data_IF_835570470169
#
_entry.id   IF_835570470169
#
_cell.length_a   1.000
_cell.length_b   1.000
_cell.length_c   1.000
_cell.angle_alpha   90.00
_cell.angle_beta   90.00
_cell.angle_gamma   90.00
#
_symmetry.space_group_name_H-M   'P 1'
#
loop_
_entity.id
_entity.type
_entity.pdbx_description
1 polymer ?
#
# COMPACT_ATOMS: atom_id res chain seq x y z
N UNK A 1 8.17 -38.97 -6.61
CA UNK A 1 7.07 -39.59 -6.65
C UNK A 1 6.53 -39.54 -5.69
N UNK A 2 6.63 -38.98 -4.50
CA UNK A 2 5.79 -38.66 -3.42
C UNK A 2 5.44 -37.40 -2.77
N UNK A 3 5.99 -36.09 -4.05
CA UNK A 3 5.84 -35.01 -4.38
C UNK A 3 5.05 -34.98 -5.20
N UNK A 4 4.34 -35.29 -6.08
CA UNK A 4 3.49 -35.46 -6.93
C UNK A 4 2.44 -36.16 -6.55
N UNK A 5 2.54 -37.50 -5.52
CA UNK A 5 1.46 -37.86 -5.00
C UNK A 5 0.59 -37.02 -3.69
N UNK A 6 1.15 -36.40 -3.21
CA UNK A 6 0.90 -35.42 -2.42
C UNK A 6 0.53 -34.11 -2.87
N UNK A 7 0.54 -33.57 -4.19
CA UNK A 7 0.14 -32.61 -4.73
C UNK A 7 -1.20 -32.78 -5.33
N UNK A 8 -1.55 -34.76 -5.44
CA UNK A 8 -2.42 -34.97 -5.72
C UNK A 8 -3.87 -35.02 -4.94
N UNK A 9 -3.03 -35.67 -3.97
CA UNK A 9 -3.64 -35.95 -3.01
C UNK A 9 -4.65 -34.57 -2.38
N UNK A 10 -3.57 -33.74 -2.35
CA UNK A 10 -3.87 -32.21 -1.57
C UNK A 10 -4.90 -31.11 -2.89
N UNK A 11 -4.89 -31.44 -3.95
CA UNK A 11 -5.61 -31.16 -5.23
C UNK A 11 -7.24 -30.72 -4.96
N UNK A 12 -7.76 -31.63 -4.38
CA UNK A 12 -9.16 -31.44 -4.22
C UNK A 12 -9.64 -30.43 -3.17
N UNK A 13 -8.76 -30.33 -1.95
CA UNK A 13 -8.70 -29.52 -0.70
C UNK A 13 -8.40 -28.09 -1.56
N UNK A 14 -7.94 -27.95 -2.10
CA UNK A 14 -7.07 -26.78 -2.56
C UNK A 14 -8.16 -26.58 -3.89
N UNK A 15 -8.45 -27.03 -4.41
CA UNK A 15 -9.83 -26.22 -5.16
C UNK A 15 -10.82 -26.10 -4.03
N UNK A 16 -11.44 -27.31 -3.25
CA UNK A 16 -12.53 -26.81 -2.55
C UNK A 16 -12.36 -25.18 -1.77
N UNK A 17 -11.09 -25.17 -1.12
CA UNK A 17 -10.57 -23.92 -0.49
C UNK A 17 -10.51 -22.59 -2.09
N UNK A 18 -10.17 -23.03 -3.05
CA UNK A 18 -10.72 -21.74 -4.50
C UNK A 18 -12.12 -21.70 -4.60
N UNK A 19 -13.03 -22.31 -4.36
CA UNK A 19 -14.13 -22.62 -4.30
C UNK A 19 -14.88 -21.51 -3.47
N UNK A 20 -14.43 -21.17 -2.29
CA UNK A 20 -15.11 -20.21 -1.21
C UNK A 20 -14.69 -18.66 -1.85
N UNK A 21 -13.59 -18.97 -2.38
CA UNK A 21 -13.13 -17.03 -2.77
C UNK A 21 -13.88 -16.88 -3.58
N UNK A 22 -14.41 -17.81 -4.70
CA UNK A 22 -14.97 -17.57 -5.60
C UNK A 22 -16.51 -17.06 -5.44
N UNK A 23 -16.98 -18.09 -4.56
CA UNK A 23 -18.30 -18.20 -4.07
C UNK A 23 -18.71 -16.75 -3.43
N UNK A 24 -17.81 -15.91 -2.69
CA UNK A 24 -18.06 -14.62 -1.94
C UNK A 24 -17.58 -14.00 -3.24
N UNK A 25 -17.10 -14.04 -4.21
CA UNK A 25 -17.00 -12.54 -5.03
C UNK A 25 -18.19 -12.60 -6.18
N UNK A 26 -19.16 -14.05 -6.00
CA UNK A 26 -20.20 -13.93 -6.94
C UNK A 26 -21.16 -13.51 -5.84
N UNK A 27 -21.06 -14.00 -4.50
CA UNK A 27 -22.00 -13.54 -3.54
C UNK A 27 -21.95 -11.63 -3.60
N UNK A 28 -20.72 -11.27 -3.44
CA UNK A 28 -20.32 -9.66 -3.53
C UNK A 28 -21.12 -9.18 -4.56
N UNK A 29 -20.83 -9.76 -6.18
CA UNK A 29 -21.56 -9.36 -7.17
C UNK A 29 -22.77 -9.29 -7.24
N UNK A 30 -23.30 -10.27 -6.58
CA UNK A 30 -24.87 -10.40 -6.73
C UNK A 30 -25.53 -9.81 -5.74
N UNK A 31 -24.79 -9.37 -4.56
CA UNK A 31 -25.14 -8.26 -3.75
C UNK A 31 -25.36 -7.09 -4.59
N UNK A 32 -24.59 -6.51 -4.81
CA UNK A 32 -24.53 -5.73 -5.59
C UNK A 32 -25.56 -5.11 -6.71
N UNK A 33 -25.64 -6.46 -7.75
CA UNK A 33 -26.64 -6.28 -7.99
C UNK A 33 -28.27 -6.23 -7.55
N UNK A 34 -28.47 -6.96 -6.61
CA UNK A 34 -29.49 -6.61 -5.96
C UNK A 34 -29.81 -5.04 -5.18
N UNK A 35 -28.47 -4.36 -4.59
CA UNK A 35 -28.11 -3.45 -4.29
C UNK A 35 -28.48 -1.89 -5.75
N UNK A 36 -28.49 -2.62 -7.54
CA UNK A 36 -28.72 -1.82 -8.18
C UNK A 36 -30.24 -1.82 -8.22
N UNK A 37 -31.19 -2.70 -8.21
CA UNK A 37 -32.53 -3.11 -8.50
C UNK A 37 -33.46 -2.84 -7.22
N UNK A 38 -32.52 -2.25 -6.44
CA UNK A 38 -33.16 -1.48 -5.08
C UNK A 38 -33.31 0.05 -5.12
N UNK A 39 -32.02 0.67 -5.74
CA UNK A 39 -31.63 1.62 -5.33
C UNK A 39 -31.52 2.17 -6.64
N UNK A 40 -31.50 1.80 -7.74
CA UNK A 40 -30.92 2.09 -9.20
C UNK A 40 -29.77 3.26 -9.74
N UNK A 41 -30.04 2.61 -10.71
CA UNK A 41 -28.23 2.80 -11.50
C UNK A 41 -27.69 4.47 -11.41
N UNK A 42 -28.37 5.67 -10.86
CA UNK A 42 -28.44 6.80 -10.35
C UNK A 42 -27.57 6.89 -9.31
N UNK A 43 -28.14 6.06 -8.14
CA UNK A 43 -27.32 5.55 -6.79
C UNK A 43 -25.84 4.49 -7.08
N UNK A 44 -26.57 3.37 -7.78
CA UNK A 44 -25.32 2.63 -7.43
C UNK A 44 -25.89 1.31 -9.14
N UNK A 45 -25.02 1.94 -9.91
CA UNK A 45 -24.63 1.52 -11.06
C UNK A 45 -24.75 -0.03 -11.13
N UNK A 46 -25.22 -0.86 -12.25
CA UNK A 46 -24.57 -2.33 -12.29
C UNK A 46 -24.21 -2.88 -12.62
N UNK A 47 -23.42 -3.93 -11.81
CA UNK A 47 -21.84 -4.57 -12.13
C UNK A 47 -21.54 -4.53 -13.83
N UNK A 48 -22.88 -4.60 -14.23
CA UNK A 48 -22.26 -5.02 -15.56
C UNK A 48 -22.23 -3.79 -16.54
N UNK A 49 -22.90 -2.26 -15.96
CA UNK A 49 -22.68 -1.12 -16.09
C UNK A 49 -21.15 -0.89 -15.96
N UNK A 50 -20.92 -1.07 -14.74
CA UNK A 50 -19.67 -0.69 -14.19
C UNK A 50 -18.33 -1.07 -15.14
N UNK A 51 -18.59 -2.21 -15.65
CA UNK A 51 -17.60 -3.18 -16.07
C UNK A 51 -17.47 -2.54 -17.95
N UNK A 52 -18.73 -2.78 -18.18
CA UNK A 52 -18.72 -1.35 -19.36
C UNK A 52 -18.05 -0.74 -19.71
N UNK A 53 -18.77 0.26 -18.88
CA UNK A 53 -18.29 1.73 -19.21
C UNK A 53 -16.41 1.64 -18.09
N UNK A 54 -15.89 0.90 -17.32
CA UNK A 54 -14.36 0.69 -17.45
C UNK A 54 -13.52 0.19 -18.59
N UNK A 55 -14.24 -0.90 -19.45
CA UNK A 55 -13.63 -1.09 -20.50
C UNK A 55 -13.53 0.06 -21.61
N UNK A 56 -14.48 1.43 -21.77
CA UNK A 56 -14.57 2.48 -22.80
C UNK A 56 -13.76 3.17 -22.44
N UNK A 57 -13.41 3.73 -20.77
CA UNK A 57 -12.79 4.76 -20.16
C UNK A 57 -11.02 4.06 -20.18
N UNK A 58 -11.05 2.49 -19.96
CA UNK A 58 -9.54 2.22 -20.23
C UNK A 58 -9.07 2.50 -22.06
N UNK A 59 -9.88 2.60 -22.88
CA UNK A 59 -9.54 3.36 -23.95
C UNK A 59 -9.32 4.85 -24.49
N UNK A 60 -9.65 5.47 -23.45
CA UNK A 60 -9.66 7.11 -23.43
C UNK A 60 -7.76 6.88 -22.91
N UNK A 61 -7.39 7.85 -24.15
CA UNK A 61 -6.08 8.53 -23.79
C UNK A 61 -6.08 9.19 -22.36
N UNK A 62 -7.00 10.27 -22.16
CA UNK A 62 -6.92 11.10 -21.03
C UNK A 62 -7.07 9.99 -19.62
N UNK A 63 -7.48 9.41 -19.64
CA UNK A 63 -7.78 8.33 -18.76
C UNK A 63 -6.67 7.58 -17.89
N UNK A 64 -6.11 7.14 -19.61
CA UNK A 64 -4.65 6.41 -18.91
C UNK A 64 -3.43 7.21 -18.47
N UNK A 65 -3.38 8.84 -18.87
CA UNK A 65 -2.76 9.80 -18.45
C UNK A 65 -2.90 10.15 -16.93
N UNK A 66 -4.65 9.88 -16.39
CA UNK A 66 -4.56 10.41 -14.98
C UNK A 66 -3.99 9.39 -14.09
N UNK A 67 -4.37 7.53 -14.93
CA UNK A 67 -3.72 7.13 -14.24
C UNK A 67 -2.05 6.89 -13.69
N UNK A 68 -1.16 6.99 -14.74
CA UNK A 68 0.44 7.17 -14.88
C UNK A 68 0.42 8.15 -14.12
N UNK A 69 -0.33 9.69 -14.11
CA UNK A 69 -0.03 10.86 -13.15
C UNK A 69 -0.12 10.67 -11.44
N UNK A 70 -1.63 9.72 -11.18
CA UNK A 70 -1.58 8.85 -9.51
C UNK A 70 -0.45 8.18 -9.30
N UNK A 71 -0.20 7.35 -10.27
CA UNK A 71 1.21 6.24 -9.96
C UNK A 71 2.41 6.99 -10.04
N UNK A 72 2.60 7.97 -10.57
CA UNK A 72 4.28 8.95 -10.07
C UNK A 72 3.79 9.29 -9.00
N UNK A 73 2.87 9.92 -8.91
CA UNK A 73 2.59 11.26 -7.36
C UNK A 73 2.87 9.60 -6.12
N UNK A 74 2.05 8.74 -6.62
CA UNK A 74 2.57 7.54 -5.22
C UNK A 74 3.70 6.91 -5.20
N UNK A 75 4.16 6.71 -6.30
CA UNK A 75 5.82 6.33 -6.12
C UNK A 75 6.59 7.19 -6.15
N UNK A 76 6.62 8.70 -6.42
CA UNK A 76 7.43 9.56 -5.82
C UNK A 76 7.37 9.95 -4.22
N UNK A 77 6.30 10.07 -3.69
CA UNK A 77 5.57 10.15 -2.30
C UNK A 77 5.84 8.95 -1.59
N UNK A 78 6.10 8.04 -1.79
CA UNK A 78 6.11 6.80 -0.83
C UNK A 78 8.01 6.19 -1.13
N UNK A 79 8.68 6.69 -2.16
CA UNK A 79 9.79 6.84 -2.62
C UNK A 79 10.41 7.58 -1.55
N UNK A 80 10.30 8.66 -1.39
CA UNK A 80 11.12 9.82 -0.83
C UNK A 80 10.39 9.10 1.43
N UNK A 81 9.37 9.26 1.02
CA UNK A 81 8.67 8.33 2.46
C UNK A 81 9.83 7.20 3.37
N UNK A 82 10.27 5.87 2.16
CA UNK A 82 10.65 5.01 2.16
C UNK A 82 12.42 5.55 2.28
N UNK A 83 12.84 6.34 2.11
CA UNK A 83 14.21 7.11 2.20
C UNK A 83 14.27 7.47 3.66
N UNK A 84 13.41 8.43 3.29
CA UNK A 84 13.95 9.34 4.81
C UNK A 84 13.33 8.20 6.11
N UNK A 85 12.33 7.74 5.92
CA UNK A 85 11.81 7.15 7.04
C UNK A 85 13.02 5.79 7.47
N UNK A 86 12.98 4.96 6.60
CA UNK A 86 14.18 4.00 6.75
C UNK A 86 15.41 4.78 7.36
N UNK A 87 16.07 5.76 7.03
CA UNK A 87 17.51 6.55 7.36
C UNK A 87 17.10 6.71 8.88
N UNK A 88 16.02 7.61 8.88
CA UNK A 88 15.89 8.05 10.50
C UNK A 88 15.25 6.72 11.32
N UNK A 89 14.49 5.70 10.99
CA UNK A 89 14.41 4.61 11.86
C UNK A 89 15.16 4.13 11.96
N UNK A 90 16.24 4.02 11.44
CA UNK A 90 17.66 2.76 11.68
C UNK A 90 18.31 4.01 12.81
N UNK A 91 18.52 5.24 12.18
CA UNK A 91 19.27 6.22 13.30
C UNK A 91 18.66 5.88 14.81
N UNK A 92 17.17 6.12 14.45
CA UNK A 92 16.65 6.15 16.36
C UNK A 92 16.55 4.78 16.77
N UNK A 93 16.65 3.66 16.19
CA UNK A 93 16.73 2.18 16.35
C UNK A 93 18.14 1.98 16.89
N UNK A 94 19.27 2.52 16.83
CA UNK A 94 20.61 2.45 17.09
C UNK A 94 21.12 3.36 18.29
N UNK A 95 19.83 4.49 18.66
CA UNK A 95 20.55 5.47 20.08
C UNK A 95 19.46 5.36 20.81
N UNK A 96 19.37 4.56 22.32
CA UNK A 96 18.21 4.66 22.83
C UNK A 96 17.70 6.32 22.97
N UNK A 97 17.90 6.88 23.36
CA UNK A 97 17.22 8.84 23.32
C UNK A 97 16.76 8.89 22.17
N UNK A 98 17.38 8.64 21.15
CA UNK A 98 16.50 8.87 19.65
C UNK A 98 15.22 8.24 19.69
N UNK A 99 15.49 7.07 20.12
CA UNK A 99 13.75 6.87 19.89
C UNK A 99 12.81 6.63 21.00
N UNK A 100 13.55 7.03 22.14
CA UNK A 100 12.33 7.62 23.43
C UNK A 100 11.66 8.99 22.78
N UNK A 101 13.01 10.18 22.39
CA UNK A 101 12.35 10.78 21.65
C UNK A 101 11.26 11.03 20.32
N UNK A 102 11.23 10.19 20.15
CA UNK A 102 10.72 9.98 18.32
C UNK A 102 9.18 9.63 18.77
N UNK A 103 9.23 8.94 19.73
CA UNK A 103 7.26 8.15 20.33
C UNK A 103 6.38 9.37 20.15
N UNK A 104 6.62 10.24 21.17
CA UNK A 104 5.95 11.29 20.74
C UNK A 104 5.64 11.92 19.25
N UNK A 105 6.20 12.07 18.92
CA UNK A 105 6.14 12.79 17.21
C UNK A 105 5.80 12.09 15.99
N UNK A 106 5.88 10.29 16.42
CA UNK A 106 5.31 9.76 15.34
C UNK A 106 3.58 9.30 15.85
N UNK A 107 3.45 9.42 17.40
CA UNK A 107 2.23 8.66 17.93
C UNK A 107 1.19 10.39 17.34
N UNK A 108 2.09 11.67 17.14
CA UNK A 108 1.12 13.03 16.72
C UNK A 108 0.98 12.76 15.07
N UNK A 109 2.26 12.31 14.55
CA UNK A 109 2.03 11.98 13.19
C UNK A 109 1.12 11.22 12.47
N UNK A 110 0.77 10.02 13.34
CA UNK A 110 0.35 8.56 13.09
C UNK A 110 -1.58 9.18 13.47
N UNK A 111 -1.87 9.89 14.60
CA UNK A 111 -2.80 10.54 15.38
C UNK A 111 -3.86 11.52 14.75
N UNK A 112 -3.05 12.50 13.46
CA UNK A 112 -3.78 13.12 12.69
C UNK A 112 -4.18 12.81 11.33
N UNK A 113 -5.63 12.60 11.16
CA UNK A 113 -6.28 11.97 10.13
C UNK A 113 -5.30 12.85 8.72
N UNK A 114 -6.02 11.43 8.11
CA UNK A 114 -5.17 12.02 6.94
C UNK A 114 -5.94 13.68 5.98
N UNK A 115 -7.02 13.29 5.97
CA UNK A 115 -7.52 14.65 5.28
C UNK A 115 -7.40 15.91 6.01
N UNK A 116 -6.74 16.11 7.13
CA UNK A 116 -5.99 16.96 8.17
C UNK A 116 -4.74 17.38 7.33
N UNK A 117 -3.99 16.57 7.25
CA UNK A 117 -3.08 16.71 6.36
C UNK A 117 -3.00 17.31 4.61
N UNK A 118 -4.25 16.92 4.31
CA UNK A 118 -4.15 17.13 2.85
C UNK A 118 -4.72 19.03 3.01
N UNK A 119 -5.83 19.36 4.05
CA UNK A 119 -6.01 20.75 4.12
C UNK A 119 -4.75 21.58 4.76
N UNK A 120 -3.80 20.83 5.36
CA UNK A 120 -3.03 22.03 5.39
C UNK A 120 -1.70 21.72 5.04
N UNK A 121 -1.26 20.77 3.80
CA UNK A 121 -0.77 21.11 2.45
C UNK A 121 -1.17 21.93 1.55
N UNK A 122 -2.87 22.39 1.50
CA UNK A 122 -3.16 23.38 0.38
C UNK A 122 -3.18 24.64 0.81
N UNK A 123 -2.76 24.45 2.24
CA UNK A 123 -2.43 26.07 2.64
C UNK A 123 -1.59 26.59 2.30
N UNK A 124 -0.36 25.46 2.30
CA UNK A 124 0.75 25.63 2.22
C UNK A 124 1.39 25.95 1.14
N UNK A 125 1.20 24.67 -0.08
CA UNK A 125 1.58 24.64 -1.43
C UNK A 125 0.15 24.49 -2.11
N UNK A 126 -0.99 25.66 -2.05
CA UNK A 126 -1.41 25.41 -3.25
C UNK A 126 -2.67 23.96 -3.50
N UNK A 127 -3.33 24.36 -4.35
CA UNK A 127 -3.98 22.80 -5.79
C UNK A 127 -2.79 22.52 -6.36
N UNK A 128 -1.78 21.78 -6.08
CA UNK A 128 -0.46 21.31 -6.73
C UNK A 128 -0.43 19.77 -6.42
N UNK A 129 0.54 19.42 -7.03
CA UNK A 129 1.32 18.30 -7.22
C UNK A 129 1.65 18.34 -5.77
N UNK A 130 2.65 18.96 -5.05
CA UNK A 130 3.34 19.28 -3.50
C UNK A 130 2.49 19.34 -2.52
N UNK A 131 1.28 19.18 -2.92
CA UNK A 131 0.00 18.82 -1.84
C UNK A 131 0.04 17.55 -1.83
N UNK A 132 -0.13 16.88 -2.91
CA UNK A 132 -0.50 15.67 -3.09
C UNK A 132 0.62 14.58 -2.79
N UNK A 133 1.76 15.16 -3.12
CA UNK A 133 3.07 13.93 -3.21
C UNK A 133 3.52 14.44 -1.36
N UNK A 134 3.51 16.00 -0.75
CA UNK A 134 3.80 16.04 0.42
C UNK A 134 2.88 14.94 1.76
N UNK A 135 1.52 15.27 1.23
CA UNK A 135 0.40 13.93 1.85
C UNK A 135 0.71 12.92 2.14
N UNK A 136 0.91 12.29 1.17
CA UNK A 136 1.66 10.66 0.42
C UNK A 136 2.63 10.72 1.99
N UNK A 137 3.95 11.24 1.74
CA UNK A 137 5.29 11.10 2.18
C UNK A 137 5.23 11.65 3.87
N UNK A 138 3.79 12.43 4.21
CA UNK A 138 3.61 12.75 5.98
C UNK A 138 2.52 11.45 6.49
N UNK A 139 2.16 10.71 5.80
CA UNK A 139 1.12 9.74 5.96
C UNK A 139 1.61 8.43 5.75
N UNK A 140 2.90 8.17 4.91
CA UNK A 140 3.49 7.13 4.93
C UNK A 140 5.03 6.73 5.76
N UNK A 141 5.21 7.98 5.80
CA UNK A 141 6.51 8.07 6.86
C UNK A 141 6.72 7.58 8.18
N UNK A 142 5.66 7.66 9.16
CA UNK A 142 5.46 7.54 10.47
C UNK A 142 5.79 5.71 10.40
N UNK A 143 5.01 4.91 9.71
CA UNK A 143 5.18 3.23 8.70
C UNK A 143 6.29 2.75 8.63
N UNK A 144 7.14 3.10 7.88
CA UNK A 144 8.31 2.79 7.15
C UNK A 144 9.23 3.16 8.87
N UNK A 145 9.10 4.27 9.53
CA UNK A 145 10.35 4.99 10.48
C UNK A 145 10.18 3.67 11.76
N UNK A 146 9.00 3.22 12.12
CA UNK A 146 8.62 2.49 13.04
C UNK A 146 9.05 0.69 12.46
N UNK A 147 8.70 0.85 11.35
CA UNK A 147 9.35 -0.70 11.36
C UNK A 147 10.98 -0.93 11.28
N UNK A 148 11.63 0.36 11.00
CA UNK A 148 12.85 0.60 10.73
C UNK A 148 13.69 0.55 11.89
N UNK A 149 12.80 1.33 12.67
CA UNK A 149 13.47 1.49 14.86
C UNK A 149 13.26 0.22 15.33
N UNK A 150 11.67 -0.64 14.92
CA UNK A 150 12.26 -1.71 15.50
C UNK A 150 12.93 -2.97 15.32
N UNK A 151 12.97 -3.45 13.57
CA UNK A 151 13.72 -4.04 13.17
C UNK A 151 15.51 -3.77 13.39
N UNK A 152 15.82 -2.45 13.85
CA UNK A 152 17.39 -2.08 14.37
C UNK A 152 17.13 -2.75 15.99
N UNK A 153 16.05 -2.60 16.90
CA UNK A 153 15.88 -2.49 18.15
C UNK A 153 15.50 -3.94 18.44
N UNK A 154 14.98 -5.05 17.82
CA UNK A 154 14.41 -6.22 18.29
C UNK A 154 15.46 -7.33 17.76
N UNK A 155 16.52 -6.88 17.38
CA UNK A 155 17.86 -7.75 17.47
C UNK A 155 18.38 -8.30 18.86
N UNK A 156 18.18 -9.55 18.60
CA UNK A 156 18.17 -10.32 19.96
C UNK A 156 19.73 -10.44 20.17
N UNK A 157 19.76 -10.90 21.89
CA UNK A 157 21.25 -9.98 22.53
C UNK A 157 21.87 -11.87 22.59
N UNK A 158 21.23 -12.64 22.65
CA UNK A 158 21.71 -14.27 22.10
C UNK A 158 22.30 -14.18 20.50
N UNK A 159 21.73 -13.78 19.69
CA UNK A 159 22.42 -13.64 17.94
C UNK A 159 23.33 -12.74 18.20
N UNK A 160 23.64 -11.71 19.07
CA UNK A 160 24.89 -10.74 19.29
C UNK A 160 25.82 -11.79 19.93
N UNK A 161 25.12 -13.04 21.40
CA UNK A 161 26.65 -13.66 21.62
C UNK A 161 26.89 -14.59 21.08
N UNK A 162 26.46 -15.01 20.01
CA UNK A 162 26.58 -16.18 19.17
C UNK A 162 27.15 -15.90 18.09
N UNK A 163 27.27 -14.59 17.37
CA UNK A 163 27.98 -14.17 16.48
C UNK A 163 29.35 -13.47 16.94
N UNK A 164 29.51 -12.80 18.32
CA UNK A 164 30.71 -13.15 19.00
C UNK A 164 31.73 -13.80 19.23
N UNK A 165 30.84 -14.96 19.92
CA UNK A 165 31.48 -16.27 20.14
C UNK A 165 32.03 -16.93 19.08
N UNK A 166 31.68 -16.84 17.64
CA UNK A 166 32.52 -17.48 16.48
C UNK A 166 32.95 -16.74 15.95
N UNK A 167 33.60 -15.44 16.75
CA UNK A 167 34.27 -14.32 16.33
C UNK A 167 33.94 -14.25 14.94
N UNK A 168 32.54 -13.90 14.56
CA UNK A 168 32.58 -13.21 13.10
C UNK A 168 33.11 -11.71 13.11
N UNK A 169 33.32 -12.15 11.34
CA UNK A 169 34.08 -10.29 11.22
C UNK A 169 32.85 -8.91 10.52
N UNK A 170 33.42 -8.28 11.23
CA UNK A 170 32.30 -6.84 11.07
C UNK A 170 31.39 -6.79 9.94
N UNK A 171 31.83 -7.44 8.80
CA UNK A 171 31.05 -7.28 7.42
C UNK A 171 29.89 -8.77 7.33
N UNK A 172 30.51 -9.72 7.91
CA UNK A 172 29.93 -11.20 8.29
C UNK A 172 28.55 -10.56 9.03
N UNK A 173 28.58 -9.65 10.77
CA UNK A 173 28.01 -9.47 11.02
C UNK A 173 26.81 -8.67 10.85
N UNK A 174 27.35 -7.68 9.60
CA UNK A 174 26.24 -6.79 9.04
C UNK A 174 25.70 -7.39 8.09
N UNK A 175 26.35 -7.99 7.29
CA UNK A 175 25.12 -8.78 6.13
C UNK A 175 24.17 -10.09 6.45
N UNK A 176 25.08 -10.55 7.35
CA UNK A 176 24.48 -11.97 7.68
C UNK A 176 23.69 -11.96 8.96
N UNK A 177 23.37 -10.97 9.64
CA UNK A 177 22.79 -11.05 10.62
C UNK A 177 21.81 -9.74 10.97
N UNK A 178 22.62 -8.32 10.68
CA UNK A 178 22.18 -7.31 11.01
C UNK A 178 20.74 -7.00 9.71
N UNK A 179 21.30 -7.30 8.63
CA UNK A 179 20.53 -6.47 7.52
C UNK A 179 19.23 -7.60 7.43
N UNK A 180 19.89 -9.09 7.19
CA UNK A 180 18.62 -9.69 6.96
C UNK A 180 17.26 -9.50 8.82
N UNK A 181 18.05 -9.64 9.11
CA UNK A 181 17.38 -9.10 10.53
C UNK A 181 16.35 -8.07 10.71
N UNK A 182 16.87 -6.74 9.92
CA UNK A 182 16.46 -5.48 9.96
C UNK A 182 15.09 -5.81 9.26
N UNK A 183 15.50 -6.50 7.98
CA UNK A 183 14.83 -6.34 6.45
C UNK A 183 13.49 -7.22 6.90
N UNK A 184 13.34 -8.19 7.41
CA UNK A 184 12.28 -8.74 8.07
C UNK A 184 11.19 -8.09 8.82
N UNK A 185 11.36 -7.03 9.36
CA UNK A 185 10.81 -6.16 9.96
C UNK A 185 10.48 -4.63 8.84
N UNK A 186 11.78 -4.28 8.09
CA UNK A 186 11.34 -3.07 7.41
C UNK A 186 10.28 -3.62 5.81
N UNK A 187 10.37 -4.89 5.32
CA UNK A 187 9.80 -4.99 4.36
C UNK A 187 8.43 -5.09 4.66
N UNK A 188 7.97 -5.55 6.03
CA UNK A 188 6.40 -5.41 5.82
C UNK A 188 5.86 -4.26 5.75
N UNK A 189 6.72 -3.38 6.68
CA UNK A 189 6.41 -1.87 6.91
C UNK A 189 5.92 -1.23 5.62
N UNK A 190 6.91 -1.33 4.53
CA UNK A 190 6.88 -0.76 3.44
C UNK A 190 5.68 -1.48 2.26
N UNK A 191 5.61 -2.60 2.53
CA UNK A 191 3.73 -2.56 1.86
C UNK A 191 2.90 -2.13 2.40
N UNK A 192 2.89 -2.09 3.99
CA UNK A 192 1.45 -1.35 4.58
C UNK A 192 1.70 0.23 3.49
N UNK A 193 2.91 0.77 3.90
CA UNK A 193 2.95 2.33 3.75
C UNK A 193 2.37 2.32 2.20
N UNK A 194 3.24 1.29 1.50
CA UNK A 194 2.73 1.60 0.05
C UNK A 194 1.18 1.23 -0.08
N UNK A 195 0.43 0.45 0.91
CA UNK A 195 -1.13 0.61 0.28
C UNK A 195 -1.73 1.44 1.03
N UNK A 196 -0.97 2.34 2.25
CA UNK A 196 -1.65 3.68 2.51
C UNK A 196 -1.14 4.67 1.74
N UNK A 197 -0.23 5.27 0.91
CA UNK A 197 0.33 6.08 -0.01
C UNK A 197 -0.66 5.70 -1.18
N UNK A 198 -1.04 4.85 -1.51
CA UNK A 198 -2.20 4.67 -2.90
C UNK A 198 -3.51 5.35 -2.07
N UNK A 199 -4.37 4.99 -1.28
CA UNK A 199 -5.00 5.22 -0.54
C UNK A 199 -5.33 7.13 -0.69
N UNK A 200 -4.00 7.54 -0.20
CA UNK A 200 -4.10 9.04 0.13
C UNK A 200 -3.85 9.75 -1.19
N UNK A 201 -3.14 9.10 -1.92
CA UNK A 201 -3.03 9.78 -3.41
C UNK A 201 -3.84 10.00 -4.20
N UNK A 202 -5.24 9.11 -3.77
CA UNK A 202 -6.21 9.61 -4.58
C UNK A 202 -7.55 10.44 -3.72
N UNK A 203 -7.35 10.09 -2.42
CA UNK A 203 -7.87 11.78 -1.71
C UNK A 203 -7.27 12.73 -1.81
N UNK A 204 -6.22 12.90 -1.48
CA UNK A 204 -5.66 14.00 -2.20
C UNK A 204 -5.67 14.89 -3.20
N UNK A 205 -5.71 14.26 -4.30
CA UNK A 205 -6.40 14.36 -5.73
C UNK A 205 -7.69 14.48 -5.75
N UNK A 206 -8.88 13.86 -5.23
CA UNK A 206 -9.89 14.48 -4.70
C UNK A 206 -10.39 15.55 -4.48
N UNK A 207 -9.56 16.23 -3.60
CA UNK A 207 -9.59 17.41 -2.90
C UNK A 207 -8.52 18.71 -3.85
N UNK A 208 -7.65 18.47 -4.07
CA UNK A 208 -6.16 19.60 -4.59
C UNK A 208 -5.54 19.42 -5.43
N UNK A 209 -6.59 18.91 -6.69
CA UNK A 209 -5.88 18.41 -7.95
C UNK A 209 -7.18 18.79 -9.29
N UNK A 210 -6.25 19.26 -10.27
CA UNK A 210 -7.26 19.04 -11.86
C UNK A 210 -6.93 17.82 -12.29
N UNK A 211 -5.83 17.12 -11.62
CA UNK A 211 -5.38 15.88 -12.95
C UNK A 211 -5.06 14.57 -11.93
N UNK A 212 -5.25 13.44 -13.00
CA UNK A 212 -5.41 12.32 -11.55
C UNK A 212 -6.53 11.67 -11.51
N UNK A 213 -6.46 10.37 -11.03
CA UNK A 213 -7.89 9.10 -11.09
C UNK A 213 -8.56 9.83 -9.88
N UNK A 214 -8.05 10.54 -9.03
CA UNK A 214 -8.48 11.38 -7.70
C UNK A 214 -9.63 12.72 -8.31
N UNK A 215 -9.04 13.09 -9.04
CA UNK A 215 -9.47 14.10 -9.86
C UNK A 215 -10.76 13.90 -10.46
N UNK A 216 -10.35 12.71 -11.30
CA UNK A 216 -11.49 12.41 -12.58
C UNK A 216 -12.62 11.73 -11.43
N UNK A 217 -12.52 11.49 -10.10
CA UNK A 217 -13.37 10.88 -9.83
C UNK A 217 -14.23 12.00 -9.06
N UNK A 218 -13.40 13.05 -8.69
CA UNK A 218 -13.83 14.29 -8.85
C UNK A 218 -15.23 14.67 -9.95
N UNK A 219 -14.83 14.88 -11.08
CA UNK A 219 -15.54 15.32 -11.77
C UNK A 219 -16.74 14.49 -12.35
N UNK A 220 -16.45 12.94 -12.03
CA UNK A 220 -17.47 12.20 -12.20
C UNK A 220 -18.78 12.75 -11.31
N UNK A 221 -17.94 12.75 -9.83
CA UNK A 221 -18.93 12.80 -9.18
C UNK A 221 -19.49 14.32 -9.13
N UNK A 222 -18.97 15.00 -9.25
CA UNK A 222 -20.23 16.61 -9.93
C UNK A 222 -20.99 16.44 -10.98
N UNK A 223 -20.80 15.58 -11.88
CA UNK A 223 -21.54 15.00 -12.95
C UNK A 223 -22.79 14.22 -12.19
N UNK A 224 -22.71 13.35 -11.39
CA UNK A 224 -23.68 12.35 -10.83
C UNK A 224 -23.89 11.63 -12.03
N UNK A 225 -22.24 11.15 -12.84
CA UNK A 225 -21.80 9.94 -13.34
C UNK A 225 -21.45 8.84 -12.68
N UNK A 226 -22.61 8.25 -12.04
CA UNK A 226 -22.20 7.21 -11.17
C UNK A 226 -21.25 6.02 -11.42
N UNK A 227 -21.79 5.31 -13.03
CA UNK A 227 -20.80 4.16 -13.43
C UNK A 227 -19.79 4.66 -14.06
N UNK A 228 -19.51 5.90 -14.31
CA UNK A 228 -17.51 6.60 -14.52
C UNK A 228 -17.08 6.51 -12.97
N UNK A 229 -17.51 7.10 -11.86
CA UNK A 229 -17.34 7.27 -10.72
C UNK A 229 -16.47 6.02 -10.36
N UNK A 230 -17.06 4.62 -10.36
CA UNK A 230 -17.53 3.43 -10.01
C UNK A 230 -16.46 2.29 -10.54
N UNK A 231 -16.31 3.06 -11.99
CA UNK A 231 -15.28 2.30 -12.86
C UNK A 231 -14.21 2.79 -12.88
N UNK A 232 -13.85 3.88 -12.33
CA UNK A 232 -12.93 4.70 -11.59
C UNK A 232 -12.18 3.88 -10.23
N UNK A 233 -13.23 3.48 -9.38
CA UNK A 233 -12.41 3.42 -8.28
C UNK A 233 -12.26 1.71 -8.27
N UNK A 234 -12.72 0.95 -9.30
CA UNK A 234 -12.09 -0.53 -10.03
C UNK A 234 -10.94 -0.23 -10.54
N UNK A 235 -10.62 0.65 -11.47
CA UNK A 235 -9.01 0.79 -11.66
C UNK A 235 -8.25 1.72 -10.15
N UNK A 236 -8.69 1.84 -9.63
CA UNK A 236 -7.79 2.48 -8.47
C UNK A 236 -7.44 0.84 -7.70
N UNK A 237 -8.42 0.20 -7.37
CA UNK A 237 -8.17 -0.94 -7.11
C UNK A 237 -7.74 -1.88 -7.45
N UNK A 238 -7.58 -2.10 -9.30
CA UNK A 238 -7.13 -2.58 -9.77
C UNK A 238 -5.35 -2.41 -9.97
N UNK A 239 -4.71 -1.30 -10.16
CA UNK A 239 -3.83 -1.00 -10.44
C UNK A 239 -2.76 -1.12 -9.25
N UNK A 240 -3.59 -0.88 -7.70
CA UNK A 240 -3.15 -1.31 -6.87
C UNK A 240 -2.55 -2.88 -6.40
N UNK A 241 -3.15 -3.60 -6.74
CA UNK A 241 -3.71 -5.11 -6.71
C UNK A 241 -2.83 -5.50 -7.51
N UNK A 242 -2.35 -4.82 -8.71
CA UNK A 242 -1.56 -5.23 -10.29
C UNK A 242 0.12 -5.18 -9.50
N UNK A 243 -0.04 -3.82 -8.50
CA UNK A 243 1.85 -3.36 -8.25
C UNK A 243 1.72 -4.61 -6.59
N UNK A 244 0.50 -4.57 -5.85
CA UNK A 244 0.80 -5.88 -4.95
C UNK A 244 0.95 -7.19 -5.22
N UNK A 245 0.60 -7.76 -5.84
CA UNK A 245 0.77 -8.52 -6.02
C UNK A 245 2.20 -9.18 -7.48
N UNK A 246 1.68 -8.35 -8.33
CA UNK A 246 3.02 -8.34 -9.35
C UNK A 246 4.92 -7.74 -8.78
N UNK A 247 4.94 -6.96 -7.91
CA UNK A 247 5.73 -6.72 -7.60
C UNK A 247 6.44 -6.85 -5.76
N UNK A 248 5.46 -6.61 -5.23
CA UNK A 248 5.68 -7.28 -3.99
C UNK A 248 5.15 -8.46 -3.26
N UNK A 249 4.61 -9.01 -4.05
CA UNK A 249 4.47 -10.62 -2.99
C UNK A 249 5.40 -11.37 -3.60
N UNK A 250 6.15 -11.16 -5.06
CA UNK A 250 7.45 -12.12 -5.03
C UNK A 250 8.48 -11.88 -4.01
N UNK A 251 8.64 -10.53 -3.92
CA UNK A 251 9.98 -10.01 -2.96
C UNK A 251 9.21 -10.62 -1.44
N UNK A 252 7.83 -10.75 -1.41
CA UNK A 252 7.87 -10.74 0.22
C UNK A 252 7.80 -12.15 0.25
N UNK A 253 7.60 -13.29 -0.74
CA UNK A 253 7.83 -14.90 -0.58
C UNK A 253 9.39 -14.91 -0.43
N UNK A 254 10.55 -14.25 -1.06
CA UNK A 254 11.70 -14.57 -0.99
C UNK A 254 12.05 -14.13 0.44
N UNK A 255 11.70 -12.96 1.08
CA UNK A 255 12.26 -12.73 2.35
C UNK A 255 11.66 -13.12 3.22
N UNK A 256 10.36 -13.35 3.53
CA UNK A 256 10.01 -14.39 4.11
C UNK A 256 10.43 -15.71 4.56
N UNK A 257 10.89 -16.93 3.21
CA UNK A 257 11.77 -17.67 2.96
C UNK A 257 12.41 -17.86 4.39
N UNK A 258 13.29 -16.68 4.67
CA UNK A 258 14.43 -16.98 5.88
C UNK A 258 13.86 -17.16 7.18
N UNK A 259 12.53 -16.89 7.42
CA UNK A 259 12.50 -16.89 8.71
C UNK A 259 11.06 -17.86 8.56
N UNK A 260 10.87 -18.80 8.01
CA UNK A 260 10.89 -20.26 8.12
C UNK A 260 12.07 -21.52 8.10
#
# INVERSE_FOLDING_TARGET
>A
MRFILKILKDFPAYLWSGWGSLASIFLFLALWDLGNQLYGNLVLPSPKDTFTTLFFILTDDSTIENVLITIKRAFLGFGISLAIGSILGLLAGLFVTASIMSRPIVTILVGIPPIAWIVLAMIWFGMSDMTVIFTVIIASFPIIFVGALQGTRTIEGDLKQMADSFHLSFKMKIFDLYLPHIFSYIFPAYISALGMSWKIVVMAELLSSSNGIGASLAIARSQLDTPVALALVVIMIGSLLFIEYLIFEPIKREVEAWRN
#
